data_IF_590021581165
#
_entry.id   IF_590021581165
#
_cell.length_a   1.000
_cell.length_b   1.000
_cell.length_c   1.000
_cell.angle_alpha   90.00
_cell.angle_beta   90.00
_cell.angle_gamma   90.00
#
_symmetry.space_group_name_H-M   'P 1'
#
loop_
_entity.id
_entity.type
_entity.pdbx_description
1 polymer ?
#
# COMPACT_ATOMS: atom_id res chain seq x y z
N UNK A 1 -1.26 -11.12 22.08
CA UNK A 1 -2.09 -10.14 21.99
C UNK A 1 -1.81 -8.95 20.56
N UNK A 2 -0.34 -8.20 20.95
CA UNK A 2 0.48 -7.66 19.90
C UNK A 2 -0.21 -8.05 18.21
N UNK A 3 0.44 -9.18 18.10
CA UNK A 3 0.45 -9.90 16.82
C UNK A 3 -0.89 -10.03 15.91
N UNK A 4 -2.12 -9.95 16.58
CA UNK A 4 -3.55 -10.10 16.73
C UNK A 4 -4.04 -8.71 16.35
N UNK A 5 -3.32 -7.35 17.13
CA UNK A 5 -3.77 -6.10 16.35
C UNK A 5 -3.05 -5.56 15.35
N UNK A 6 -1.92 -6.34 14.95
CA UNK A 6 -0.66 -5.75 13.76
C UNK A 6 -1.51 -6.47 12.71
N UNK A 7 -2.14 -7.57 12.85
CA UNK A 7 -3.07 -8.02 11.68
C UNK A 7 -4.44 -7.36 11.59
N UNK A 8 -4.72 -6.61 12.46
CA UNK A 8 -6.09 -5.58 11.84
C UNK A 8 -5.67 -4.62 11.73
N UNK A 9 -4.75 -3.98 12.29
CA UNK A 9 -4.53 -2.89 11.78
C UNK A 9 -4.08 -2.78 10.42
N UNK A 10 -3.53 -4.12 9.99
CA UNK A 10 -3.01 -4.26 8.29
C UNK A 10 -4.30 -4.26 7.71
N UNK A 11 -5.18 -5.47 7.79
CA UNK A 11 -6.20 -4.62 7.58
C UNK A 11 -7.10 -3.98 7.17
N UNK A 12 -7.32 -3.30 8.29
CA UNK A 12 -7.68 -2.23 8.25
C UNK A 12 -7.20 -0.81 7.18
N UNK A 13 -5.88 -0.85 7.04
CA UNK A 13 -5.14 -0.20 6.25
C UNK A 13 -5.57 -0.91 4.71
N UNK A 14 -5.33 -1.91 4.35
CA UNK A 14 -5.72 -2.54 3.06
C UNK A 14 -7.49 -2.05 2.75
N UNK A 15 -8.82 -2.33 3.90
CA UNK A 15 -9.55 -1.68 3.27
C UNK A 15 -10.06 -0.54 2.84
N UNK A 16 -9.64 0.12 3.70
CA UNK A 16 -8.78 1.77 3.16
C UNK A 16 -8.28 1.88 1.86
N UNK A 17 -6.99 1.05 1.41
CA UNK A 17 -6.32 1.30 0.03
C UNK A 17 -7.15 0.73 -0.79
N UNK A 18 -8.06 -0.26 -0.80
CA UNK A 18 -8.67 -1.11 -1.87
C UNK A 18 -10.35 -0.21 -2.23
N UNK A 19 -10.83 0.73 -1.22
CA UNK A 19 -11.70 1.43 -1.61
C UNK A 19 -11.02 2.57 -2.11
N UNK A 20 -10.19 3.14 -2.10
CA UNK A 20 -9.68 4.25 -3.12
C UNK A 20 -9.10 3.86 -4.17
N UNK A 21 -8.73 2.40 -4.17
CA UNK A 21 -8.26 2.01 -5.74
C UNK A 21 -9.29 1.94 -6.57
N UNK A 22 -10.48 1.50 -5.76
CA UNK A 22 -11.76 1.31 -7.00
C UNK A 22 -12.22 2.70 -7.20
N UNK A 23 -12.06 4.07 -6.27
CA UNK A 23 -12.55 5.56 -6.25
C UNK A 23 -11.86 6.00 -7.38
N UNK A 24 -10.48 5.30 -7.52
CA UNK A 24 -9.29 5.91 -8.41
C UNK A 24 -9.65 5.21 -10.36
N UNK A 25 -10.45 4.34 -10.10
CA UNK A 25 -10.80 3.59 -11.51
C UNK A 25 -9.92 2.55 -11.71
N UNK A 26 -9.28 1.64 -10.59
CA UNK A 26 -8.45 0.66 -10.80
C UNK A 26 -9.04 -0.23 -11.46
N UNK A 27 -8.80 -0.87 -12.58
CA UNK A 27 -9.49 -2.55 -12.83
C UNK A 27 -9.16 -3.24 -12.24
N UNK A 28 -10.19 -4.64 -11.69
CA UNK A 28 -9.26 -5.75 -10.98
C UNK A 28 -8.09 -6.62 -11.57
N UNK A 29 -8.14 -6.39 -12.66
CA UNK A 29 -7.27 -7.39 -13.87
C UNK A 29 -6.01 -6.56 -13.78
N UNK A 30 -5.63 -5.63 -13.48
CA UNK A 30 -4.66 -4.61 -12.97
C UNK A 30 -4.08 -5.15 -11.60
N UNK A 31 -4.78 -4.77 -10.33
CA UNK A 31 -4.57 -5.66 -9.24
C UNK A 31 -4.00 -7.10 -8.82
N UNK A 32 -5.23 -7.98 -9.69
CA UNK A 32 -4.66 -9.44 -10.02
C UNK A 32 -3.14 -9.52 -10.75
N UNK A 33 -2.97 -8.53 -11.44
CA UNK A 33 -1.48 -8.84 -12.31
C UNK A 33 -0.58 -8.55 -11.30
N UNK A 34 -0.59 -7.56 -10.45
CA UNK A 34 0.21 -6.85 -9.59
C UNK A 34 0.47 -7.56 -7.76
N UNK A 35 -0.37 -8.60 -8.04
CA UNK A 35 -0.62 -9.70 -7.34
C UNK A 35 -0.13 -10.79 -7.57
N UNK A 36 -0.02 -11.52 -8.55
CA UNK A 36 0.97 -12.22 -9.26
C UNK A 36 2.22 -11.88 -9.26
N UNK A 37 2.97 -10.83 -9.71
CA UNK A 37 3.95 -10.42 -9.95
C UNK A 37 4.71 -10.02 -8.64
N UNK A 38 4.30 -9.64 -7.78
CA UNK A 38 5.08 -8.99 -6.64
C UNK A 38 4.50 -9.89 -5.51
N UNK A 39 3.53 -10.75 -5.08
CA UNK A 39 3.93 -12.38 -4.39
C UNK A 39 3.28 -13.71 -4.72
N UNK A 40 3.41 -13.26 -6.00
CA UNK A 40 3.00 -14.83 -6.86
C UNK A 40 1.55 -15.60 -6.47
N UNK A 41 0.99 -14.57 -6.23
CA UNK A 41 -0.80 -14.47 -5.98
C UNK A 41 -1.30 -14.80 -6.99
N UNK A 42 -1.73 -15.73 -7.44
CA UNK A 42 -3.19 -16.25 -8.36
C UNK A 42 -4.63 -15.40 -8.11
N UNK A 43 -4.86 -14.28 -8.57
CA UNK A 43 -6.21 -13.98 -8.17
C UNK A 43 -7.17 -13.70 -9.67
N UNK A 44 -8.27 -13.87 -9.41
CA UNK A 44 -9.32 -13.87 -11.00
C UNK A 44 -9.56 -12.08 -11.14
N UNK A 45 -9.46 -11.92 -11.98
CA UNK A 45 -9.72 -10.43 -12.31
C UNK A 45 -10.99 -9.68 -12.23
N UNK A 46 -11.77 -9.99 -11.12
CA UNK A 46 -12.69 -9.66 -10.86
C UNK A 46 -12.73 -9.27 -9.15
N UNK A 47 -13.28 -7.78 -8.35
CA UNK A 47 -13.20 -7.28 -7.10
C UNK A 47 -13.58 -8.34 -6.03
N UNK A 48 -14.34 -9.53 -6.28
CA UNK A 48 -14.92 -9.84 -5.24
C UNK A 48 -13.65 -10.97 -5.04
N UNK A 49 -12.37 -11.71 -5.63
CA UNK A 49 -11.64 -12.29 -5.85
C UNK A 49 -10.37 -11.71 -5.35
N UNK A 50 -10.12 -10.59 -5.99
CA UNK A 50 -8.92 -9.32 -5.79
C UNK A 50 -8.86 -8.74 -4.04
N UNK A 51 -9.94 -8.44 -3.62
CA UNK A 51 -10.20 -7.99 -2.29
C UNK A 51 -9.84 -9.21 -1.72
N UNK A 52 -10.15 -9.88 -1.52
CA UNK A 52 -10.51 -11.29 -0.61
C UNK A 52 -8.71 -11.48 -0.61
N UNK A 53 -8.22 -11.35 -1.74
CA UNK A 53 -6.60 -11.75 -1.82
C UNK A 53 -6.31 -11.19 -1.39
N UNK A 54 -6.50 -9.64 -1.14
CA UNK A 54 -5.51 -8.50 -0.22
C UNK A 54 -5.46 -8.57 1.02
N UNK A 55 -6.73 -8.47 1.23
CA UNK A 55 -7.66 -8.64 2.63
C UNK A 55 -6.70 -9.24 3.45
N UNK A 56 -6.66 -10.99 2.77
CA UNK A 56 -6.29 -11.90 3.79
C UNK A 56 -4.87 -12.87 3.82
N UNK A 57 -4.01 -11.77 2.72
CA UNK A 57 -3.17 -12.18 2.19
C UNK A 57 -2.07 -11.78 3.46
N UNK A 58 -0.88 -12.53 3.87
CA UNK A 58 -0.17 -12.35 4.69
C UNK A 58 1.43 -11.75 3.87
N UNK A 59 1.31 -12.06 2.63
CA UNK A 59 2.62 -12.10 1.79
C UNK A 59 2.27 -10.57 1.18
N UNK A 60 1.13 -9.86 1.17
CA UNK A 60 1.04 -8.58 0.36
C UNK A 60 0.94 -7.50 1.59
N UNK A 61 1.45 -7.00 2.59
CA UNK A 61 1.18 -5.71 3.43
C UNK A 61 0.78 -4.70 2.90
N UNK A 62 -0.07 -3.76 3.70
CA UNK A 62 -0.50 -2.39 3.87
C UNK A 62 0.18 -1.50 3.07
N UNK A 63 1.09 -1.63 3.12
CA UNK A 63 2.29 -0.84 2.71
C UNK A 63 3.05 -1.04 1.22
N UNK A 64 3.09 -2.33 1.27
CA UNK A 64 3.61 -2.72 -0.40
C UNK A 64 2.01 -2.04 -1.10
N UNK A 65 0.81 -2.67 -1.12
CA UNK A 65 -0.16 -1.82 -0.98
C UNK A 65 -0.22 -0.51 -1.56
N UNK A 66 0.23 0.11 -0.15
CA UNK A 66 -0.03 1.44 -0.93
C UNK A 66 1.35 2.39 -1.47
N UNK A 67 2.48 1.58 -1.30
CA UNK A 67 3.32 1.80 -2.52
C UNK A 67 3.02 1.69 -4.02
N UNK A 68 2.30 0.04 -4.24
CA UNK A 68 2.14 -0.03 -5.70
C UNK A 68 0.69 1.12 -5.82
N UNK A 69 0.04 1.63 -5.00
CA UNK A 69 -1.05 2.43 -5.59
C UNK A 69 -0.14 4.02 -6.00
N UNK A 70 0.41 4.64 -4.99
CA UNK A 70 1.14 6.05 -5.43
C UNK A 70 1.88 5.74 -7.30
N UNK A 71 2.51 4.20 -7.35
CA UNK A 71 3.34 4.02 -8.45
C UNK A 71 2.31 4.35 -9.59
N UNK A 72 1.05 3.99 -9.67
CA UNK A 72 -0.14 4.25 -10.44
C UNK A 72 -0.72 5.84 -10.11
N UNK A 73 -0.06 6.53 -9.80
CA UNK A 73 -0.87 7.91 -9.68
C UNK A 73 -1.77 8.28 -8.70
N UNK A 74 -2.47 7.28 -7.77
CA UNK A 74 -3.09 7.52 -7.03
C UNK A 74 -2.70 7.47 -5.69
N UNK A 75 -3.76 9.12 -5.61
CA UNK A 75 -3.15 10.01 -4.07
C UNK A 75 -3.63 9.28 -2.96
N UNK A 76 -2.79 8.80 -2.21
CA UNK A 76 -3.32 8.00 -0.64
C UNK A 76 -3.54 9.09 0.15
N UNK A 77 -4.57 9.16 0.66
CA UNK A 77 -4.95 10.44 2.26
C UNK A 77 -4.07 10.09 2.80
N UNK A 78 -2.85 10.57 3.27
CA UNK A 78 -1.88 10.76 4.68
C UNK A 78 -2.68 10.46 5.68
N UNK A 79 -3.97 11.82 5.58
CA UNK A 79 -4.42 11.95 7.25
C UNK A 79 -5.54 10.54 7.67
N UNK A 80 -6.15 10.28 6.28
CA UNK A 80 -6.71 8.88 6.66
C UNK A 80 -5.80 7.72 7.36
N UNK A 81 -4.56 7.62 6.68
CA UNK A 81 -3.94 6.68 6.88
C UNK A 81 -3.64 6.71 8.34
N UNK A 82 -3.08 8.20 8.84
CA UNK A 82 -2.49 8.35 9.95
C UNK A 82 -3.68 7.99 11.46
N UNK A 83 -4.87 8.60 10.73
CA UNK A 83 -6.33 8.18 11.83
C UNK A 83 -6.39 6.94 11.96
N UNK A 84 -5.95 5.84 11.15
CA UNK A 84 -6.31 4.67 11.05
C UNK A 84 -5.13 4.16 11.42
N UNK A 85 -3.85 4.30 11.70
CA UNK A 85 -3.13 3.55 12.36
C UNK A 85 -3.25 4.01 14.13
N UNK A 86 -3.44 5.78 14.10
CA UNK A 86 -4.10 5.97 15.28
C UNK A 86 -5.08 4.98 16.08
N UNK A 87 -5.84 4.62 15.34
CA UNK A 87 -7.28 4.28 16.23
C UNK A 87 -6.98 2.30 15.88
N UNK A 88 -6.32 1.64 15.30
CA UNK A 88 -5.90 0.21 15.22
C UNK A 88 -4.59 -0.03 15.57
N UNK A 89 -3.80 0.80 16.04
CA UNK A 89 -2.55 0.55 15.85
C UNK A 89 -1.56 1.07 17.35
N UNK A 90 -2.63 1.04 18.43
CA UNK A 90 -2.18 1.31 20.19
C UNK A 90 -0.63 0.03 20.40
N UNK A 91 0.11 1.24 20.58
CA UNK A 91 1.50 0.58 21.33
C UNK A 91 2.67 0.10 20.40
N UNK A 92 2.59 0.43 18.77
CA UNK A 92 3.83 0.00 17.99
C UNK A 92 4.47 1.08 17.03
N UNK A 93 6.01 1.26 17.29
CA UNK A 93 6.29 2.13 15.68
C UNK A 93 5.27 2.60 14.66
N UNK A 94 4.99 3.82 14.27
CA UNK A 94 4.33 4.51 13.18
C UNK A 94 5.01 3.68 11.94
N UNK A 95 4.32 2.83 10.82
CA UNK A 95 4.83 2.60 9.40
C UNK A 95 4.68 4.01 8.84
N UNK A 96 5.42 4.99 8.60
CA UNK A 96 5.67 5.95 7.95
C UNK A 96 5.03 5.78 6.45
N UNK A 97 4.45 6.46 5.58
CA UNK A 97 3.92 6.39 3.89
C UNK A 97 5.65 6.06 3.24
N UNK A 98 5.73 5.36 2.63
CA UNK A 98 6.58 5.60 1.84
C UNK A 98 6.52 6.73 1.24
N UNK A 99 8.42 7.55 1.18
CA UNK A 99 8.42 8.93 0.92
C UNK A 99 8.23 8.80 -0.56
N UNK A 100 7.94 9.30 -1.71
CA UNK A 100 7.64 9.29 -2.87
C UNK A 100 9.43 9.86 -2.90
N UNK A 101 10.56 8.99 -3.80
CA UNK A 101 11.72 9.11 -3.93
C UNK A 101 11.71 10.02 -5.32
N UNK A 102 11.81 11.41 -4.59
CA UNK A 102 11.46 12.39 -5.98
C UNK A 102 13.14 12.50 -6.32
N UNK A 103 13.20 11.23 -7.74
CA UNK A 103 14.97 11.56 -7.97
C UNK A 103 15.07 12.96 -8.26
N UNK A 104 16.07 13.49 -7.66
CA UNK A 104 16.05 15.17 -8.13
C UNK A 104 17.82 14.97 -8.20
N UNK A 105 18.33 13.69 -8.90
CA UNK A 105 19.79 13.79 -10.16
C UNK A 105 20.44 15.53 -9.43
N UNK A 106 21.69 14.50 -9.06
CA UNK A 106 22.81 14.72 -8.89
C UNK A 106 23.56 15.72 -9.51
N UNK A 107 23.64 17.07 -9.50
CA UNK A 107 25.03 17.87 -9.85
C UNK A 107 25.79 18.30 -8.70
N UNK A 108 26.75 17.32 -9.02
CA UNK A 108 28.23 17.30 -8.91
C UNK A 108 29.32 17.32 -9.80
N UNK A 109 29.25 18.61 -9.90
CA UNK A 109 30.67 19.19 -10.53
C UNK A 109 30.92 20.24 -10.14
N UNK A 110 31.99 20.22 -8.83
CA UNK A 110 33.58 20.19 -9.04
C UNK A 110 34.17 21.37 -9.30
N UNK A 111 34.70 21.85 -8.42
CA UNK A 111 36.16 22.73 -8.89
C UNK A 111 37.22 22.56 -9.82
N UNK A 112 37.19 24.19 -10.70
CA UNK A 112 38.80 24.11 -10.95
C UNK A 112 38.90 25.30 -11.34
N UNK A 113 39.58 26.41 -11.28
CA UNK A 113 40.59 27.29 -11.76
C UNK A 113 40.00 28.70 -11.88
#
# INVERSE_FOLDING_TARGET
MAYVRRRLLDRKLKEMLLRRAREAGIEPGQLAEWLYEEAGIRAQSNWRDVERKILYSEEVTAREFAAYLISEGIDVDEKEWIETVKKYGFGTTVPRLPAEERDNVQQGQRDSS
#
